data_IF_482364474268
#
_entry.id   IF_482364474268
#
_cell.length_a   1.000
_cell.length_b   1.000
_cell.length_c   1.000
_cell.angle_alpha   90.00
_cell.angle_beta   90.00
_cell.angle_gamma   90.00
#
_symmetry.space_group_name_H-M   'P 1'
#
loop_
_entity.id
_entity.type
_entity.pdbx_description
1 polymer ?
#
# COMPACT_ATOMS: atom_id res chain seq x y z
N UNK A 1 1.62 14.25 4.81
CA UNK A 1 0.39 14.23 3.84
C UNK A 1 -0.39 15.39 4.10
N UNK A 2 -0.97 16.13 3.53
CA UNK A 2 -2.06 16.88 3.05
C UNK A 2 -3.25 16.15 2.78
N UNK A 3 -4.43 16.30 3.57
CA UNK A 3 -5.94 16.15 3.87
C UNK A 3 -7.08 17.50 3.76
N UNK A 4 -7.47 17.45 2.95
CA UNK A 4 -8.87 18.75 2.86
C UNK A 4 -9.78 18.41 3.97
N UNK A 5 -10.03 19.81 4.04
CA UNK A 5 -10.95 20.06 5.21
C UNK A 5 -11.64 21.15 5.40
N UNK A 6 -11.87 21.93 3.59
CA UNK A 6 -12.93 22.65 3.89
C UNK A 6 -14.38 22.53 3.74
N UNK A 7 -14.93 22.97 4.02
CA UNK A 7 -16.67 22.89 4.57
C UNK A 7 -17.08 23.29 3.16
N UNK A 8 -17.04 23.68 2.19
CA UNK A 8 -17.36 23.67 0.64
C UNK A 8 -16.66 22.92 -0.14
N UNK A 9 -16.25 21.44 0.45
CA UNK A 9 -15.36 20.52 -0.71
C UNK A 9 -16.65 19.58 -0.43
N UNK A 10 -16.70 18.99 -1.51
CA UNK A 10 -17.23 17.30 -2.12
C UNK A 10 -16.54 16.66 -0.62
N UNK A 11 -17.44 15.57 -0.23
CA UNK A 11 -16.99 14.13 0.63
C UNK A 11 -15.22 13.79 0.10
N UNK A 12 -14.69 13.94 0.59
CA UNK A 12 -13.19 13.34 0.11
C UNK A 12 -12.34 12.22 0.76
N UNK A 13 -11.88 11.19 -0.03
CA UNK A 13 -11.04 10.24 1.13
C UNK A 13 -9.80 10.49 0.85
N UNK A 14 -8.83 10.39 2.20
CA UNK A 14 -7.34 10.78 1.97
C UNK A 14 -7.03 8.98 2.43
N UNK A 15 -5.60 8.83 1.25
CA UNK A 15 -4.89 7.21 2.12
C UNK A 15 -3.40 8.16 2.07
N UNK A 16 -3.26 7.50 3.63
CA UNK A 16 -1.56 7.70 4.07
C UNK A 16 -0.75 6.36 3.67
N UNK A 17 0.07 6.57 2.88
CA UNK A 17 1.10 5.67 2.21
C UNK A 17 2.44 5.62 2.87
N UNK A 18 2.90 4.74 3.18
CA UNK A 18 3.84 4.45 3.94
C UNK A 18 4.19 2.54 3.99
N UNK A 19 5.81 2.19 3.63
CA UNK A 19 6.38 1.27 4.13
C UNK A 19 6.67 1.22 5.93
N UNK A 20 6.33 -0.36 6.16
CA UNK A 20 6.73 -0.50 7.42
C UNK A 20 8.39 -0.59 7.92
N UNK A 21 9.13 -0.78 6.73
CA UNK A 21 10.11 -1.00 6.73
C UNK A 21 11.04 -2.25 7.84
N UNK A 22 9.97 -3.14 8.27
CA UNK A 22 10.03 -4.01 9.38
C UNK A 22 9.53 -5.31 8.82
N UNK A 23 9.98 -6.60 9.19
CA UNK A 23 9.49 -7.88 8.50
C UNK A 23 8.70 -8.36 9.63
N UNK A 24 8.72 -7.54 11.05
CA UNK A 24 7.66 -8.51 12.00
C UNK A 24 6.06 -7.26 11.70
N UNK A 25 5.14 -8.30 11.92
CA UNK A 25 3.97 -7.67 11.95
C UNK A 25 3.37 -6.79 13.13
N UNK A 26 3.76 -6.97 14.56
CA UNK A 26 3.87 -5.76 15.51
C UNK A 26 4.08 -4.77 15.28
N UNK A 27 5.22 -4.47 14.15
CA UNK A 27 5.61 -3.40 14.02
C UNK A 27 4.51 -2.17 12.71
N UNK A 28 4.41 -3.14 12.08
CA UNK A 28 3.17 -3.44 10.56
C UNK A 28 2.48 -2.53 11.72
N UNK A 29 1.50 -3.30 12.61
CA UNK A 29 0.51 -2.62 12.99
C UNK A 29 0.90 -1.80 14.03
N UNK A 30 1.46 -1.38 14.55
CA UNK A 30 2.00 -0.05 15.11
C UNK A 30 1.97 0.92 14.08
N UNK A 31 1.98 0.97 13.07
CA UNK A 31 2.66 1.87 11.65
C UNK A 31 0.82 2.18 11.79
N UNK A 32 0.34 1.36 11.09
CA UNK A 32 -1.40 1.07 10.88
C UNK A 32 -1.78 2.29 12.21
N UNK A 33 -1.86 1.70 13.07
CA UNK A 33 -2.61 2.45 14.45
C UNK A 33 -2.64 3.69 14.40
N UNK A 34 -0.75 4.22 14.38
CA UNK A 34 -0.36 5.45 14.23
C UNK A 34 -1.45 6.22 13.64
N UNK A 35 -0.75 5.88 11.97
CA UNK A 35 -1.74 6.76 11.01
C UNK A 35 -3.80 6.37 11.36
N UNK A 36 -4.16 5.73 12.01
CA UNK A 36 -5.47 5.97 12.49
C UNK A 36 -5.55 6.73 13.78
N UNK A 37 -5.02 6.91 14.16
CA UNK A 37 -4.75 7.97 15.42
C UNK A 37 -4.42 9.63 14.65
N UNK A 38 -3.84 9.63 13.81
CA UNK A 38 -3.55 10.86 12.89
C UNK A 38 -4.71 11.47 12.66
N UNK A 39 -5.56 10.67 11.93
CA UNK A 39 -6.93 10.92 11.22
C UNK A 39 -7.52 11.17 12.24
N UNK A 40 -7.82 10.54 13.12
CA UNK A 40 -8.97 10.70 14.60
C UNK A 40 -8.52 12.13 15.03
N UNK A 41 -7.29 12.32 14.79
CA UNK A 41 -6.94 13.52 15.89
C UNK A 41 -6.88 14.61 14.68
N UNK A 42 -7.18 14.54 14.16
CA UNK A 42 -7.99 15.55 12.57
C UNK A 42 -8.89 15.55 12.36
N UNK A 43 -9.93 14.61 13.01
CA UNK A 43 -11.46 14.38 12.92
C UNK A 43 -11.81 14.04 11.30
N UNK A 44 -10.87 13.55 10.95
CA UNK A 44 -10.80 13.03 9.30
C UNK A 44 -11.46 11.62 9.73
N UNK A 45 -12.81 11.75 9.09
CA UNK A 45 -13.57 10.47 9.01
C UNK A 45 -13.06 9.45 7.78
N UNK A 46 -12.67 9.59 6.80
CA UNK A 46 -12.51 9.11 5.21
C UNK A 46 -10.85 8.59 5.22
N UNK A 47 -10.37 8.61 6.27
CA UNK A 47 -8.73 8.11 6.11
C UNK A 47 -8.63 6.40 5.86
N UNK A 48 -7.58 6.47 4.99
CA UNK A 48 -7.30 4.89 4.58
C UNK A 48 -5.91 4.90 4.88
N UNK A 49 -5.43 3.99 5.60
CA UNK A 49 -4.33 3.51 6.04
C UNK A 49 -3.74 2.64 5.06
N UNK A 50 -2.00 2.92 4.71
CA UNK A 50 -2.05 1.89 3.23
C UNK A 50 -0.65 1.93 3.67
N UNK A 51 -0.43 0.16 4.76
CA UNK A 51 0.71 0.27 4.91
C UNK A 51 1.92 -0.92 4.14
N UNK A 52 2.73 -0.68 3.38
CA UNK A 52 3.55 -1.89 2.77
C UNK A 52 4.25 -2.78 3.80
N UNK A 53 4.11 -4.14 3.46
CA UNK A 53 4.85 -5.08 4.80
C UNK A 53 6.00 -5.71 4.23
N UNK A 54 7.19 -5.67 3.93
CA UNK A 54 7.74 -4.66 4.68
C UNK A 54 8.06 -3.44 3.69
N UNK A 55 8.05 -3.28 2.48
CA UNK A 55 8.09 -2.56 1.83
C UNK A 55 7.38 -2.49 0.52
N UNK A 56 6.67 -1.35 -0.82
CA UNK A 56 6.17 -1.84 -2.00
C UNK A 56 6.78 -2.63 -2.62
N UNK A 57 8.07 -3.22 -3.24
CA UNK A 57 8.90 -3.71 -3.68
C UNK A 57 8.01 -5.25 -3.51
N UNK A 58 7.80 -5.28 -2.34
CA UNK A 58 6.77 -6.66 -1.92
C UNK A 58 5.69 -7.24 -3.33
N UNK A 59 4.81 -6.25 -3.24
CA UNK A 59 3.81 -5.97 -3.99
C UNK A 59 4.10 -5.81 -5.71
N UNK A 60 5.14 -5.07 -5.87
CA UNK A 60 5.65 -5.21 -7.46
C UNK A 60 6.16 -6.35 -7.62
N UNK A 61 7.33 -6.96 -6.94
CA UNK A 61 7.87 -8.52 -7.07
C UNK A 61 6.08 -9.16 -7.08
N UNK A 62 5.12 -9.77 -6.59
CA UNK A 62 4.12 -10.54 -6.84
C UNK A 62 3.39 -10.47 -8.06
N UNK A 63 3.59 -9.10 -8.17
CA UNK A 63 2.73 -8.75 -9.76
C UNK A 63 3.89 -9.25 -10.79
N UNK A 64 4.97 -8.52 -10.66
CA UNK A 64 6.51 -8.81 -12.05
C UNK A 64 6.55 -10.34 -12.49
N UNK A 65 7.29 -10.80 -11.23
CA UNK A 65 7.70 -12.22 -10.53
C UNK A 65 7.11 -13.26 -10.76
N UNK A 66 6.09 -13.02 -9.63
CA UNK A 66 5.01 -14.51 -9.34
C UNK A 66 3.82 -14.25 -10.16
N UNK A 67 3.14 -13.48 -11.28
CA UNK A 67 1.89 -13.39 -11.64
C UNK A 67 0.80 -13.72 -10.61
N UNK A 68 0.91 -12.76 -9.43
CA UNK A 68 -0.27 -12.38 -8.47
C UNK A 68 -0.09 -13.54 -7.63
N UNK A 69 0.61 -14.69 -7.33
CA UNK A 69 0.45 -16.30 -6.66
C UNK A 69 1.53 -16.45 -6.19
N UNK A 70 1.22 -17.09 -4.80
CA UNK A 70 1.98 -16.99 -3.49
C UNK A 70 3.38 -16.12 -3.31
N UNK A 71 2.31 -14.72 -3.02
CA UNK A 71 2.50 -14.06 -3.03
C UNK A 71 3.41 -13.25 -1.29
N UNK A 72 2.23 -14.33 -0.35
CA UNK A 72 2.44 -13.89 0.95
C UNK A 72 3.80 -14.18 1.74
N UNK A 73 5.16 -14.87 1.28
CA UNK A 73 6.00 -14.86 1.42
C UNK A 73 7.18 -13.68 1.03
N UNK A 74 6.65 -13.09 0.34
CA UNK A 74 7.18 -11.40 0.49
C UNK A 74 7.63 -10.79 1.36
N UNK A 75 6.00 -10.77 2.59
CA UNK A 75 5.77 -10.09 3.45
C UNK A 75 6.88 -10.52 4.80
N UNK A 76 7.37 -11.65 4.58
CA UNK A 76 8.62 -12.25 5.85
C UNK A 76 9.78 -12.15 5.41
N UNK A 77 10.03 -11.17 4.55
CA UNK A 77 11.70 -10.45 4.02
C UNK A 77 11.82 -9.52 4.76
N UNK A 78 13.35 -9.00 4.78
CA UNK A 78 14.09 -8.22 5.54
C UNK A 78 13.61 -6.92 4.76
N UNK A 79 13.24 -5.51 5.52
CA UNK A 79 13.30 -4.28 4.90
C UNK A 79 14.68 -3.63 4.78
N UNK A 80 15.41 -4.03 4.90
CA UNK A 80 16.63 -3.47 4.61
C UNK A 80 16.98 -3.59 3.40
N UNK A 81 17.50 -2.24 2.52
CA UNK A 81 17.71 -2.51 0.94
C UNK A 81 18.93 -2.41 0.56
N UNK A 82 19.70 -2.82 2.25
CA UNK A 82 21.47 -2.77 1.84
C UNK A 82 21.30 -4.34 2.05
N UNK A 83 20.82 -5.18 2.32
CA UNK A 83 20.70 -6.99 2.48
C UNK A 83 21.06 -7.35 1.36
N UNK A 84 21.67 -8.23 1.08
CA UNK A 84 21.58 -9.03 -0.07
C UNK A 84 21.05 -9.25 -1.24
N UNK A 85 19.62 -10.15 -0.05
CA UNK A 85 18.62 -10.31 -1.01
C UNK A 85 17.30 -9.41 -0.27
N UNK A 86 17.91 -8.11 -0.56
CA UNK A 86 16.77 -7.02 -0.37
C UNK A 86 15.11 -7.13 -0.95
N UNK A 87 14.13 -7.02 -1.00
CA UNK A 87 13.23 -6.53 -2.30
C UNK A 87 13.41 -5.87 -3.24
N UNK A 88 14.20 -4.65 -3.12
CA UNK A 88 14.43 -3.64 -3.82
C UNK A 88 15.47 -4.53 -4.91
N UNK A 89 16.50 -4.99 -4.18
CA UNK A 89 18.09 -5.61 -5.09
C UNK A 89 16.88 -6.75 -6.64
N UNK A 90 16.44 -7.43 -5.75
CA UNK A 90 15.29 -9.07 -5.96
C UNK A 90 14.89 -8.03 -7.61
N UNK A 91 14.13 -6.83 -7.30
CA UNK A 91 13.31 -6.20 -8.24
C UNK A 91 14.07 -5.47 -9.32
N UNK A 92 15.27 -4.79 -8.86
CA UNK A 92 15.91 -4.55 -10.04
C UNK A 92 16.73 -5.54 -10.86
N UNK A 93 17.03 -6.55 -10.49
CA UNK A 93 17.39 -7.61 -10.94
C UNK A 93 16.77 -8.33 -11.72
N UNK A 94 15.35 -8.26 -11.28
CA UNK A 94 14.51 -8.74 -12.11
C UNK A 94 13.94 -7.94 -13.38
N UNK A 95 13.89 -6.11 -13.47
CA UNK A 95 13.72 -5.83 -14.46
C UNK A 95 14.73 -5.42 -15.60
N UNK A 96 16.38 -5.74 -14.66
CA UNK A 96 17.46 -5.29 -15.17
C UNK A 96 17.78 -4.33 -15.78
N UNK A 97 17.02 -3.60 -14.83
CA UNK A 97 17.44 -1.65 -14.72
C UNK A 97 17.07 -1.25 -13.49
N UNK A 98 17.36 0.10 -12.87
CA UNK A 98 17.03 0.74 -11.63
C UNK A 98 15.10 0.80 -11.59
N UNK A 99 14.69 0.66 -10.47
CA UNK A 99 13.16 0.69 -10.17
C UNK A 99 12.85 1.93 -10.33
N UNK A 100 13.05 2.84 -10.98
CA UNK A 100 12.80 4.45 -11.40
C UNK A 100 10.88 4.59 -11.14
N UNK A 101 10.63 5.77 -10.55
CA UNK A 101 9.19 6.50 -10.87
C UNK A 101 8.73 5.90 -12.25
N UNK A 102 9.32 6.93 -13.01
CA UNK A 102 8.76 6.41 -14.25
C UNK A 102 9.06 5.48 -14.96
N UNK A 103 9.74 4.28 -14.88
CA UNK A 103 9.97 3.22 -14.96
C UNK A 103 8.43 2.07 -14.35
N UNK A 104 8.31 2.54 -13.17
CA UNK A 104 7.30 1.98 -12.47
C UNK A 104 5.59 2.35 -12.91
N UNK A 105 5.53 3.10 -13.22
CA UNK A 105 4.64 4.26 -13.55
C UNK A 105 4.09 3.65 -14.94
N UNK A 106 4.99 3.50 -15.66
CA UNK A 106 5.07 2.79 -17.27
C UNK A 106 4.73 1.44 -16.86
N UNK A 107 5.00 0.86 -16.02
CA UNK A 107 4.26 -0.67 -15.76
C UNK A 107 2.95 -0.93 -15.32
N UNK A 108 2.72 0.06 -14.53
CA UNK A 108 1.54 0.43 -14.04
C UNK A 108 0.26 0.93 -15.43
N UNK A 109 1.05 1.61 -15.96
CA UNK A 109 0.13 2.14 -17.32
C UNK A 109 -0.05 1.31 -18.42
N UNK A 110 0.82 0.49 -18.56
CA UNK A 110 0.62 -0.46 -19.55
C UNK A 110 -0.10 -1.78 -19.03
N UNK A 111 -0.79 -2.14 -17.72
CA UNK A 111 -1.42 -2.90 -17.27
C UNK A 111 0.09 -4.27 -16.61
N UNK A 112 0.99 -4.18 -16.74
CA UNK A 112 1.72 -5.21 -16.34
C UNK A 112 2.06 -4.98 -14.69
N UNK A 113 1.30 -4.12 -13.71
CA UNK A 113 0.98 -4.17 -12.61
C UNK A 113 -0.10 -3.87 -12.56
N UNK A 114 -0.81 -4.36 -11.69
CA UNK A 114 -2.37 -4.35 -11.41
C UNK A 114 -2.32 -4.65 -9.99
N UNK A 115 -2.13 -3.53 -8.84
CA UNK A 115 -2.70 -4.12 -7.86
C UNK A 115 -3.66 -4.45 -7.41
N UNK A 116 -5.02 -4.56 -7.80
CA UNK A 116 -6.31 -5.54 -7.38
C UNK A 116 -6.27 -6.32 -7.79
N UNK A 117 -5.14 -7.44 -8.27
CA UNK A 117 -5.20 -8.51 -8.38
C UNK A 117 -3.93 -9.07 -7.16
N UNK A 118 -4.08 -8.29 -6.43
CA UNK A 118 -2.66 -9.14 -5.23
C UNK A 118 -3.92 -9.46 -4.42
N UNK A 119 -4.19 -10.92 -3.74
CA UNK A 119 -5.02 -11.61 -2.99
C UNK A 119 -4.72 -11.94 -1.95
N UNK A 120 -3.22 -12.66 -1.87
CA UNK A 120 -2.88 -13.20 -1.15
C UNK A 120 -1.75 -12.57 0.03
N UNK A 121 -1.38 -11.57 0.10
CA UNK A 121 -0.69 -10.35 1.00
C UNK A 121 -1.59 -9.43 2.07
N UNK A 122 -0.86 -9.74 3.33
CA UNK A 122 -2.35 -9.20 4.22
C UNK A 122 -2.36 -7.72 4.13
N UNK A 123 -0.74 -7.17 3.64
CA UNK A 123 -1.00 -5.79 3.81
C UNK A 123 -1.98 -4.77 2.70
N UNK A 124 -1.67 -5.58 1.80
CA UNK A 124 -2.70 -5.06 0.32
C UNK A 124 -4.03 -5.56 0.89
N UNK A 125 -4.58 -7.00 1.38
CA UNK A 125 -5.78 -6.91 1.79
C UNK A 125 -6.33 -5.88 2.38
N UNK A 126 -5.75 -5.34 3.61
CA UNK A 126 -5.92 -5.05 4.82
C UNK A 126 -6.48 -3.46 4.11
N UNK A 127 -5.93 -2.75 3.32
CA UNK A 127 -6.16 -1.40 2.59
C UNK A 127 -6.78 -1.71 1.64
N UNK A 128 -7.38 -2.75 0.87
CA UNK A 128 -8.58 -3.06 -0.04
C UNK A 128 -10.04 -3.32 0.82
N UNK A 129 -9.61 -3.45 2.52
CA UNK A 129 -10.47 -3.84 3.39
C UNK A 129 -11.19 -2.33 3.79
N UNK A 130 -10.25 -1.23 4.29
CA UNK A 130 -10.29 -0.51 4.90
C UNK A 130 -11.13 0.58 3.76
N UNK A 131 -10.37 0.51 2.26
CA UNK A 131 -10.83 1.01 1.20
C UNK A 131 -12.63 0.79 1.12
N UNK A 132 -12.63 0.18 0.82
CA UNK A 132 -14.22 -0.65 0.63
C UNK A 132 -14.69 0.04 1.74
N UNK A 133 -14.60 -0.11 3.16
CA UNK A 133 -15.16 0.19 4.14
C UNK A 133 -15.87 1.72 4.60
N UNK A 134 -14.55 2.56 3.89
CA UNK A 134 -14.63 4.35 3.96
C UNK A 134 -15.59 4.50 2.74
N UNK A 135 -15.48 3.78 1.57
CA UNK A 135 -16.38 3.88 0.40
C UNK A 135 -17.96 3.77 0.45
N UNK A 136 -17.70 2.51 0.93
CA UNK A 136 -19.34 2.29 1.55
C UNK A 136 -19.81 3.03 2.09
N UNK A 137 -18.93 3.60 3.36
CA UNK A 137 -20.10 4.64 4.31
C UNK A 137 -20.09 5.73 3.50
N UNK A 138 -19.03 6.80 2.51
CA UNK A 138 -19.33 7.65 1.36
C UNK A 138 -20.50 7.50 0.84
N UNK A 139 -20.64 6.70 -0.23
CA UNK A 139 -21.89 5.74 -0.92
C UNK A 139 -23.03 5.89 -0.09
N UNK A 140 -23.29 5.63 0.73
CA UNK A 140 -24.40 4.90 1.84
C UNK A 140 -24.89 6.61 1.93
N UNK A 141 -23.94 7.67 2.52
CA UNK A 141 -24.54 8.85 2.74
C UNK A 141 -24.82 9.57 1.76
N UNK A 142 -24.48 9.41 0.73
CA UNK A 142 -24.88 10.35 -0.34
C UNK A 142 -26.00 9.41 -0.97
N UNK A 143 -26.91 8.30 -1.00
CA UNK A 143 -27.93 7.94 -1.06
C UNK A 143 -28.88 8.47 -0.36
N UNK A 144 -28.77 8.99 1.29
CA UNK A 144 -29.52 9.10 2.29
C UNK A 144 -29.69 10.58 1.49
#
# INVERSE_FOLDING_TARGET
AYVAQSADVQPSLAVLFHDSDSNKWPDYNTKRLSMEHGFEAQEFENGVPFVAQPKSEAWLLCALKNGYQNCAAFEGRSGNDDSPNSLKKELEAFLEEPATRVKLNELVDNGRIDLAQVTDMKSMTDFQESMKEVLGRMLGRRIE
#
